data_IF_515574329578
#
_entry.id   IF_515574329578
#
_cell.length_a   1.000
_cell.length_b   1.000
_cell.length_c   1.000
_cell.angle_alpha   90.00
_cell.angle_beta   90.00
_cell.angle_gamma   90.00
#
_symmetry.space_group_name_H-M   'P 1'
#
loop_
_entity.id
_entity.type
_entity.pdbx_description
1 polymer ?
#
# COMPACT_ATOMS: atom_id res chain seq x y z
N UNK A 1 -14.95 9.00 -8.28
CA UNK A 1 -13.72 8.94 -8.09
C UNK A 1 -12.64 8.10 -8.60
N UNK A 2 -11.52 8.16 -9.46
CA UNK A 2 -10.82 7.40 -9.79
C UNK A 2 -10.12 6.73 -8.53
N UNK A 3 -9.28 5.43 -8.83
CA UNK A 3 -8.34 4.92 -7.87
C UNK A 3 -7.12 5.23 -7.36
N UNK A 4 -6.52 6.05 -8.67
CA UNK A 4 -4.96 6.96 -8.89
C UNK A 4 -4.27 5.40 -8.72
N UNK A 5 -3.99 4.75 -9.68
CA UNK A 5 -3.04 3.72 -9.43
C UNK A 5 -1.72 4.57 -9.77
N UNK A 6 -1.02 4.33 -8.56
CA UNK A 6 0.35 4.85 -8.67
C UNK A 6 1.32 3.59 -8.97
N UNK A 7 1.29 2.81 -8.16
CA UNK A 7 2.77 1.95 -8.58
C UNK A 7 1.97 0.57 -8.67
N UNK A 8 2.47 -0.63 -9.40
CA UNK A 8 2.36 -1.78 -9.79
C UNK A 8 4.00 -2.89 -9.09
N UNK A 9 3.60 -4.07 -8.96
CA UNK A 9 4.50 -4.79 -8.70
C UNK A 9 4.37 -6.19 -9.11
N UNK A 10 5.33 -7.27 -9.62
CA UNK A 10 4.94 -8.52 -9.78
C UNK A 10 5.86 -9.19 -9.02
N UNK A 11 5.44 -10.26 -8.37
CA UNK A 11 6.42 -11.65 -7.71
C UNK A 11 6.99 -12.33 -8.49
N UNK A 12 7.78 -12.62 -7.54
CA UNK A 12 9.32 -13.29 -8.59
C UNK A 12 8.88 -14.23 -9.13
N UNK A 13 8.00 -15.37 -8.61
CA UNK A 13 7.31 -16.48 -9.47
C UNK A 13 6.24 -15.55 -10.78
N UNK A 14 6.05 -14.72 -10.79
CA UNK A 14 5.09 -14.31 -11.77
C UNK A 14 3.50 -14.77 -12.00
N UNK A 15 3.10 -15.10 -10.39
CA UNK A 15 2.06 -15.15 -10.37
C UNK A 15 1.35 -14.48 -9.92
N UNK A 16 1.65 -13.55 -9.40
CA UNK A 16 0.47 -11.98 -8.86
C UNK A 16 1.23 -10.74 -9.15
N UNK A 17 0.62 -9.93 -9.48
CA UNK A 17 0.42 -8.39 -9.61
C UNK A 17 -0.73 -7.35 -8.78
N UNK A 18 0.27 -7.18 -7.68
CA UNK A 18 0.12 -6.34 -6.86
C UNK A 18 0.03 -4.93 -7.64
N UNK A 19 -0.95 -4.07 -7.38
CA UNK A 19 -1.96 -2.62 -8.12
C UNK A 19 -2.20 -1.59 -6.86
N UNK A 20 -1.36 -0.53 -6.64
CA UNK A 20 -1.26 0.44 -5.06
C UNK A 20 -2.24 2.00 -5.98
N UNK A 21 -3.59 0.85 -5.12
CA UNK A 21 -4.52 2.55 -5.63
C UNK A 21 -4.35 3.13 -4.36
N UNK A 22 -4.10 4.23 -4.55
CA UNK A 22 -3.58 5.61 -3.62
C UNK A 22 -4.53 6.72 -3.42
N UNK A 23 -5.53 6.72 -4.58
CA UNK A 23 -6.47 7.60 -3.73
C UNK A 23 -7.78 6.63 -3.52
N UNK A 24 -7.81 5.75 -3.64
CA UNK A 24 -8.74 4.66 -3.22
C UNK A 24 -8.70 4.52 -1.41
N UNK A 25 -7.22 4.38 -1.54
CA UNK A 25 -7.15 3.38 -0.39
C UNK A 25 -6.53 1.75 -0.14
N UNK A 26 -6.19 1.41 -1.54
CA UNK A 26 -6.72 -0.16 -1.22
C UNK A 26 -5.40 -0.73 -2.28
N UNK A 27 -4.65 -1.74 -1.93
CA UNK A 27 -3.94 -2.32 -2.86
C UNK A 27 -4.68 -3.34 -3.29
N UNK A 28 -4.92 -4.12 -4.71
CA UNK A 28 -5.73 -5.15 -5.31
C UNK A 28 -4.40 -6.02 -5.91
N UNK A 29 -4.14 -7.71 -4.84
CA UNK A 29 -3.53 -8.58 -6.06
C UNK A 29 -4.63 -9.18 -6.72
N UNK A 30 -3.89 -9.26 -8.11
CA UNK A 30 -4.63 -10.26 -8.94
C UNK A 30 -3.58 -11.16 -9.39
N UNK A 31 -4.40 -12.27 -9.26
CA UNK A 31 -3.56 -13.99 -9.98
C UNK A 31 -3.10 -13.36 -11.61
N UNK A 32 -2.26 -13.79 -11.93
CA UNK A 32 -1.56 -13.73 -13.10
C UNK A 32 -1.00 -14.83 -14.06
N UNK A 33 -1.11 -15.76 -13.63
CA UNK A 33 -0.63 -17.08 -13.73
C UNK A 33 -1.36 -17.22 -15.16
N UNK A 34 -2.61 -16.60 -15.46
CA UNK A 34 -2.79 -16.73 -16.84
C UNK A 34 -2.81 -15.12 -17.61
N UNK A 35 -2.02 -14.30 -18.48
CA UNK A 35 -2.01 -13.08 -18.54
C UNK A 35 -2.98 -12.80 -19.14
N UNK A 36 -3.66 -13.99 -19.91
CA UNK A 36 -5.04 -12.99 -20.76
C UNK A 36 -6.24 -13.42 -19.77
N UNK A 37 -6.05 -14.00 -18.75
CA UNK A 37 -7.41 -13.97 -18.07
C UNK A 37 -7.12 -13.65 -17.00
N UNK A 38 -6.96 -12.16 -15.93
CA UNK A 38 -6.55 -12.03 -14.73
C UNK A 38 -7.90 -12.01 -13.80
N UNK A 39 -7.55 -12.56 -12.92
CA UNK A 39 -8.30 -12.01 -11.56
C UNK A 39 -8.26 -11.44 -10.49
N UNK A 40 -9.22 -10.95 -9.71
CA UNK A 40 -8.92 -10.20 -8.61
C UNK A 40 -8.89 -11.49 -7.52
N UNK A 41 -7.63 -11.78 -6.79
CA UNK A 41 -7.29 -12.64 -5.40
C UNK A 41 -7.92 -11.99 -4.43
N UNK A 42 -6.73 -10.72 -3.83
CA UNK A 42 -6.95 -10.46 -2.61
C UNK A 42 -7.19 -8.67 -2.80
N UNK A 43 -7.54 -8.29 -1.34
CA UNK A 43 -7.53 -6.99 -1.04
C UNK A 43 -7.26 -6.02 0.18
N UNK A 44 -6.05 -5.13 0.44
CA UNK A 44 -6.23 -4.53 1.49
C UNK A 44 -6.47 -3.02 1.32
N UNK A 45 -7.24 -3.03 2.49
CA UNK A 45 -7.03 -0.77 2.75
C UNK A 45 -6.32 -0.66 4.00
N UNK A 46 -5.32 0.48 2.78
CA UNK A 46 -4.52 1.24 3.25
C UNK A 46 -4.87 2.67 3.70
N UNK A 47 -5.32 3.40 4.97
CA UNK A 47 -5.58 4.64 4.96
C UNK A 47 -6.65 4.82 3.46
N UNK A 48 -6.08 5.86 2.85
CA UNK A 48 -6.78 6.43 1.42
C UNK A 48 -8.15 7.64 1.49
N UNK A 49 -9.01 7.58 0.72
CA UNK A 49 -9.99 8.74 0.94
C UNK A 49 -11.52 7.92 1.03
N UNK A 50 -10.97 6.25 1.09
CA UNK A 50 -12.56 5.79 1.00
C UNK A 50 -12.27 4.90 2.37
N UNK A 51 -12.69 5.67 3.39
CA UNK A 51 -12.95 5.03 5.05
C UNK A 51 -13.87 5.77 5.34
N UNK A 52 -14.25 5.20 6.72
CA UNK A 52 -15.44 5.59 7.68
C UNK A 52 -15.03 7.08 8.32
N UNK A 53 -13.48 7.58 9.02
CA UNK A 53 -12.97 9.06 9.26
C UNK A 53 -12.41 9.74 7.95
N UNK A 54 -12.76 9.60 6.97
CA UNK A 54 -12.28 10.52 5.82
C UNK A 54 -13.18 11.38 5.20
N UNK A 55 -13.42 12.29 5.01
CA UNK A 55 -14.23 13.24 4.14
C UNK A 55 -15.45 13.06 3.08
N UNK A 56 -14.84 12.13 2.05
CA UNK A 56 -15.66 11.27 1.23
C UNK A 56 -16.49 10.34 1.49
N UNK A 57 -17.58 10.45 0.86
CA UNK A 57 -18.97 9.58 0.93
C UNK A 57 -19.24 8.33 0.26
N UNK A 58 -19.33 7.28 0.51
CA UNK A 58 -19.95 6.51 -0.44
C UNK A 58 -21.47 6.49 -0.66
N UNK A 59 -22.18 6.82 -2.03
CA UNK A 59 -23.32 6.62 -1.87
C UNK A 59 -24.24 5.44 -1.92
N UNK A 60 -23.27 4.50 -2.54
CA UNK A 60 -23.60 2.79 -3.38
C UNK A 60 -22.67 2.11 -3.14
N UNK A 61 -22.71 1.38 -2.06
CA UNK A 61 -21.57 0.10 -2.20
C UNK A 61 -21.79 -0.30 -1.01
N UNK A 62 -20.74 -1.42 -0.54
CA UNK A 62 -20.56 -2.35 0.61
C UNK A 62 -20.12 -2.06 1.90
N UNK A 63 -20.28 -2.85 2.81
CA UNK A 63 -20.05 -2.22 3.93
C UNK A 63 -19.24 -1.17 3.94
N UNK A 64 -19.18 0.12 5.25
CA UNK A 64 -18.51 1.31 5.35
C UNK A 64 -16.82 0.61 5.90
N UNK A 65 -15.57 0.86 5.02
CA UNK A 65 -14.50 0.74 5.31
C UNK A 65 -13.92 1.46 6.52
N UNK A 66 -13.24 0.98 7.64
CA UNK A 66 -12.95 1.34 8.80
C UNK A 66 -11.07 2.02 8.51
N UNK A 67 -11.51 3.04 9.36
CA UNK A 67 -10.02 3.79 9.19
C UNK A 67 -9.39 2.56 9.39
N UNK A 68 -8.19 2.57 9.16
CA UNK A 68 -6.73 1.61 9.78
C UNK A 68 -5.71 2.22 10.71
N UNK A 69 -5.75 2.14 11.67
CA UNK A 69 -5.03 1.95 12.92
C UNK A 69 -4.02 0.95 12.85
N UNK A 70 -2.78 1.58 13.07
CA UNK A 70 -1.95 0.21 13.36
C UNK A 70 -0.99 0.60 14.44
N UNK A 71 -0.14 -0.27 15.27
CA UNK A 71 0.27 0.52 16.65
C UNK A 71 -0.68 1.89 17.03
N UNK A 72 -1.70 2.33 17.08
CA UNK A 72 -2.38 3.44 17.83
C UNK A 72 -2.37 4.57 16.63
N UNK A 73 -1.40 3.88 15.84
CA UNK A 73 -1.27 5.35 14.30
C UNK A 73 -2.71 5.24 13.88
N UNK A 74 -2.77 6.04 12.90
CA UNK A 74 -4.06 6.51 12.41
C UNK A 74 -2.97 6.23 10.97
N UNK A 75 -3.34 5.19 10.19
CA UNK A 75 -2.90 5.56 8.63
C UNK A 75 -3.13 6.29 7.83
N UNK A 76 -2.59 7.84 7.68
CA UNK A 76 -2.88 8.87 6.55
C UNK A 76 -2.34 8.58 5.43
N UNK A 77 -2.92 9.16 4.17
CA UNK A 77 -2.36 9.01 3.06
C UNK A 77 -2.64 7.94 2.28
N UNK A 78 -2.37 7.36 1.58
CA UNK A 78 -2.81 6.22 0.86
C UNK A 78 -1.73 5.29 0.11
N UNK A 79 -2.15 3.57 -0.07
CA UNK A 79 -0.73 3.00 -0.69
C UNK A 79 -0.43 3.35 -2.10
N UNK A 80 1.17 4.02 -1.37
CA UNK A 80 2.35 4.15 -2.57
C UNK A 80 3.10 3.08 -3.07
N UNK A 81 4.16 3.67 -3.07
CA UNK A 81 5.49 2.25 -3.34
C UNK A 81 5.14 0.98 -2.82
N UNK A 82 5.11 -0.08 -3.23
CA UNK A 82 5.03 -1.38 -2.96
C UNK A 82 6.69 -1.50 -2.82
N UNK A 83 7.01 -2.66 -2.20
CA UNK A 83 7.86 -3.82 -1.99
C UNK A 83 7.79 -4.90 -1.70
N UNK A 84 7.86 -5.97 -2.56
CA UNK A 84 7.56 -7.01 -1.91
C UNK A 84 9.20 -8.28 -1.55
N UNK A 85 9.12 -9.20 -0.76
CA UNK A 85 10.16 -9.86 -0.31
C UNK A 85 10.36 -10.69 -1.34
N UNK A 86 11.19 -11.30 -1.88
CA UNK A 86 12.12 -12.06 -3.18
C UNK A 86 11.12 -13.95 -2.33
N UNK A 87 11.21 -14.10 -1.47
CA UNK A 87 9.81 -15.46 -0.69
C UNK A 87 9.03 -14.98 -1.22
N UNK A 88 8.18 -13.94 -1.42
CA UNK A 88 6.26 -13.46 -1.71
C UNK A 88 5.78 -13.35 -0.56
N UNK A 89 6.66 -13.64 0.69
CA UNK A 89 5.62 -13.37 1.81
C UNK A 89 4.97 -12.12 2.40
N UNK A 90 5.95 -11.07 2.40
CA UNK A 90 5.93 -9.71 2.79
C UNK A 90 6.16 -8.58 1.88
N UNK A 91 4.88 -7.55 1.72
CA UNK A 91 4.82 -6.52 1.31
C UNK A 91 4.53 -5.62 2.05
N UNK A 92 5.54 -4.64 1.40
CA UNK A 92 6.32 -3.44 2.21
C UNK A 92 5.38 -2.71 1.42
N UNK A 93 4.70 -1.25 2.54
CA UNK A 93 4.34 -0.78 1.83
C UNK A 93 4.16 0.97 2.13
N UNK A 94 4.99 2.28 1.84
CA UNK A 94 4.65 3.31 2.03
C UNK A 94 3.89 4.25 0.91
N UNK A 95 3.44 5.50 2.18
CA UNK A 95 1.94 6.02 2.25
C UNK A 95 1.60 7.67 1.22
N UNK A 96 3.27 7.86 0.90
CA UNK A 96 3.35 9.57 0.02
C UNK A 96 3.95 9.18 -1.32
N UNK A 97 3.43 9.94 -1.94
CA UNK A 97 3.24 10.14 -3.54
C UNK A 97 4.39 11.30 -3.90
N UNK A 98 3.80 12.56 -4.06
CA UNK A 98 4.32 13.37 -4.15
C UNK A 98 4.15 14.48 -3.49
N UNK A 99 4.69 14.94 -2.11
CA UNK A 99 4.50 16.47 -1.14
C UNK A 99 3.49 17.40 -1.49
N UNK A 100 2.87 17.80 -2.60
CA UNK A 100 2.28 18.76 -3.41
C UNK A 100 0.91 17.91 -3.15
N UNK A 101 0.79 16.60 -4.08
CA UNK A 101 -0.34 16.10 -4.14
C UNK A 101 -0.75 15.29 -2.79
N UNK A 102 0.38 14.86 -1.90
CA UNK A 102 -0.21 14.52 -0.53
C UNK A 102 -0.63 15.70 0.08
N UNK A 103 -0.70 16.99 0.00
CA UNK A 103 -0.74 18.45 0.79
C UNK A 103 -2.31 18.47 -0.02
N UNK A 104 -2.49 18.36 -1.38
CA UNK A 104 -3.83 18.42 -1.75
C UNK A 104 -5.08 17.22 -1.36
N UNK A 105 -4.66 16.16 -1.30
CA UNK A 105 -5.78 15.56 -1.18
C UNK A 105 -5.51 14.67 0.22
N UNK A 106 -4.00 14.99 0.78
CA UNK A 106 -3.92 14.16 2.05
C UNK A 106 -3.76 15.46 3.09
N UNK A 107 -3.89 16.37 3.11
CA UNK A 107 -3.31 17.59 4.10
C UNK A 107 -3.49 16.90 5.40
N UNK A 108 -3.46 16.30 6.16
CA UNK A 108 -2.91 15.69 7.45
C UNK A 108 -2.29 14.59 7.33
N UNK A 109 -1.86 13.90 6.22
CA UNK A 109 -0.28 13.02 5.71
C UNK A 109 0.99 13.82 5.96
N UNK A 110 0.56 15.47 5.10
CA UNK A 110 1.57 16.09 5.10
C UNK A 110 2.60 16.28 6.50
N UNK A 111 1.14 16.62 7.43
CA UNK A 111 1.19 17.17 9.00
C UNK A 111 2.26 16.20 9.71
N UNK A 112 1.63 14.94 9.88
CA UNK A 112 1.69 14.06 10.44
C UNK A 112 3.06 12.70 9.99
N UNK A 113 3.68 12.96 9.03
CA UNK A 113 4.04 12.00 8.09
C UNK A 113 4.21 11.18 7.66
N UNK A 114 4.53 10.25 6.59
CA UNK A 114 4.32 8.87 6.39
C UNK A 114 4.74 7.71 7.32
N UNK A 115 4.25 6.93 6.87
CA UNK A 115 4.44 5.73 7.00
C UNK A 115 4.63 4.37 6.80
N UNK A 116 5.34 3.62 6.68
CA UNK A 116 5.69 2.30 6.31
C UNK A 116 5.08 1.41 7.26
N UNK A 117 4.30 0.74 6.59
CA UNK A 117 3.52 -0.76 6.73
C UNK A 117 3.79 -2.30 6.17
N UNK A 118 3.34 -3.34 6.73
CA UNK A 118 3.32 -4.58 6.08
C UNK A 118 2.61 -5.46 5.90
N UNK A 119 2.17 -5.78 4.76
CA UNK A 119 1.01 -6.61 4.57
C UNK A 119 1.79 -8.27 4.84
N UNK A 120 1.10 -9.02 5.57
CA UNK A 120 1.64 -10.69 5.39
C UNK A 120 0.77 -11.35 4.07
N UNK A 121 1.56 -11.70 3.23
CA UNK A 121 0.57 -12.86 2.10
C UNK A 121 0.88 -14.41 2.68
N UNK A 122 -0.19 -15.12 2.55
CA UNK A 122 -0.11 -16.35 2.33
C UNK A 122 0.55 -16.87 1.18
N UNK A 123 1.57 -17.77 1.04
CA UNK A 123 2.46 -18.11 -0.21
C UNK A 123 1.57 -18.95 -1.31
N UNK A 124 0.38 -19.75 -0.51
CA UNK A 124 -0.21 -20.72 -1.60
C UNK A 124 -1.29 -20.25 -1.95
N UNK A 125 -2.72 -19.62 -1.66
CA UNK A 125 -3.22 -18.34 -1.53
C UNK A 125 -3.37 -17.00 -2.30
N UNK A 126 -2.44 -16.52 -2.19
CA UNK A 126 -2.05 -15.13 -1.85
C UNK A 126 -3.00 -14.25 -1.02
N UNK A 127 -3.02 -14.84 -0.24
CA UNK A 127 -4.36 -13.81 0.72
C UNK A 127 -3.24 -13.07 1.77
N UNK A 128 -3.82 -11.78 1.10
CA UNK A 128 -3.57 -10.50 1.99
C UNK A 128 -3.99 -10.56 2.98
N UNK A 129 -2.57 -9.82 4.24
CA UNK A 129 -3.46 -9.52 5.67
C UNK A 129 -2.34 -8.32 6.08
N UNK A 130 -3.09 -7.40 7.04
CA UNK A 130 -1.82 -6.51 7.00
C UNK A 130 -1.59 -6.80 8.77
N UNK A 131 -0.52 -6.90 8.53
CA UNK A 131 0.72 -7.01 9.97
C UNK A 131 0.31 -5.73 10.91
N UNK A 132 -0.69 -5.93 11.65
CA UNK A 132 -0.86 -4.89 12.76
C UNK A 132 0.51 -4.57 13.59
N UNK A 133 1.43 -5.40 13.85
CA UNK A 133 2.57 -5.17 14.97
C UNK A 133 4.16 -4.66 14.06
N UNK A 134 3.82 -4.41 13.17
CA UNK A 134 4.71 -4.00 12.18
C UNK A 134 3.84 -2.56 11.75
N UNK A 135 5.03 -1.27 12.01
CA UNK A 135 4.92 -0.20 11.80
C UNK A 135 6.40 0.92 11.48
N UNK A 136 6.61 1.57 10.52
CA UNK A 136 7.39 2.78 10.48
C UNK A 136 6.51 4.19 10.85
N UNK A 137 7.08 4.68 11.50
CA UNK A 137 6.68 5.72 11.69
C UNK A 137 7.14 7.40 10.90
N UNK A 138 7.45 7.51 9.90
CA UNK A 138 8.64 8.64 9.69
C UNK A 138 7.99 10.27 9.83
N UNK A 139 6.52 10.19 11.04
CA UNK A 139 6.41 11.44 11.33
C UNK A 139 7.16 11.70 13.09
N UNK A 140 7.74 10.42 13.24
CA UNK A 140 8.51 10.82 14.82
C UNK A 140 9.47 10.21 14.67
N UNK A 141 10.57 10.73 13.68
CA UNK A 141 12.23 10.81 13.12
C UNK A 141 12.33 12.66 13.37
N UNK A 142 13.51 12.56 13.72
CA UNK A 142 14.46 13.86 14.52
C UNK A 142 14.27 14.46 12.77
N UNK A 143 14.01 15.54 13.24
CA UNK A 143 13.86 16.79 11.82
C UNK A 143 12.54 16.26 10.59
N UNK A 144 11.94 15.70 11.11
CA UNK A 144 10.81 15.26 10.55
C UNK A 144 9.68 16.21 10.74
N UNK A 145 8.12 16.44 10.06
CA UNK A 145 7.74 14.84 9.16
C UNK A 145 8.34 14.68 8.07
N UNK A 146 8.58 13.47 7.63
CA UNK A 146 9.39 13.01 6.21
C UNK A 146 8.29 11.78 5.55
N UNK A 147 8.57 12.54 3.98
CA UNK A 147 7.33 11.82 3.08
C UNK A 147 7.79 10.71 2.31
N UNK A 148 8.35 9.33 3.00
CA UNK A 148 9.01 8.41 2.95
C UNK A 148 8.65 7.67 1.48
N UNK A 149 9.23 7.62 0.62
CA UNK A 149 8.48 7.26 -0.94
C UNK A 149 9.12 5.87 -1.66
N UNK A 150 10.13 5.69 -2.24
CA UNK A 150 10.59 4.43 -2.18
C UNK A 150 11.46 3.92 -1.39
N UNK A 151 11.42 1.95 -1.41
CA UNK A 151 12.13 1.33 0.26
C UNK A 151 12.92 0.06 -1.25
N UNK A 152 14.02 0.10 -0.79
CA UNK A 152 15.03 -1.20 -1.35
C UNK A 152 15.28 -1.99 -0.36
N UNK A 153 15.72 -2.89 -0.89
CA UNK A 153 15.60 -4.30 0.08
C UNK A 153 17.59 -4.23 -0.38
N UNK A 154 17.92 -4.73 0.85
CA UNK A 154 19.78 -4.83 0.78
C UNK A 154 19.60 -6.05 0.09
N UNK A 155 20.56 -5.92 -0.94
CA UNK A 155 20.65 -7.70 -1.82
C UNK A 155 19.54 -7.91 -2.75
N UNK A 156 19.09 -6.94 -2.96
CA UNK A 156 18.17 -6.60 -4.17
C UNK A 156 16.69 -7.21 -3.72
N UNK A 157 15.98 -6.86 -5.32
CA UNK A 157 14.37 -6.94 -4.30
C UNK A 157 13.81 -6.88 -5.89
N UNK A 158 12.01 -7.22 -5.79
CA UNK A 158 11.46 -7.61 -7.32
C UNK A 158 11.41 -6.49 -8.41
N UNK A 159 12.13 -5.09 -7.73
CA UNK A 159 11.77 -4.42 -8.55
C UNK A 159 13.34 -3.80 -9.27
N UNK A 160 13.86 -4.23 -8.44
CA UNK A 160 15.81 -3.97 -9.28
C UNK A 160 16.64 -4.53 -9.39
N UNK A 161 16.11 -5.76 -9.68
CA UNK A 161 16.65 -7.01 -10.07
C UNK A 161 16.52 -7.34 -11.39
N UNK A 162 17.44 -7.51 -12.35
CA UNK A 162 16.81 -8.56 -13.79
C UNK A 162 17.41 -9.83 -13.18
N UNK A 163 16.94 -10.77 -14.03
CA UNK A 163 17.97 -12.04 -13.93
C UNK A 163 18.02 -12.52 -15.50
N UNK A 164 18.79 -13.24 -15.54
CA UNK A 164 19.60 -13.64 -17.23
C UNK A 164 19.57 -15.19 -16.78
#
# INVERSE_FOLDING_TARGET
MPALITDILISMDDRFLYVSCWLHGDIRQYDISDPLKVKLNSQVYIGGSVHTESNVKVLEGEKPIEALYVKGRKIEGGPQMLQLSLDGKRLYVTTSLYKKWDDQFYPEHVKSGATMVQVNIDPESGKMEINRDFLIDFGKIEGGPYLAHEMRYPGGDCTSDIWI
#
